data_IF_430378335858
#
_entry.id   IF_430378335858
#
_cell.length_a   1.000
_cell.length_b   1.000
_cell.length_c   1.000
_cell.angle_alpha   90.00
_cell.angle_beta   90.00
_cell.angle_gamma   90.00
#
_symmetry.space_group_name_H-M   'P 1'
#
loop_
_entity.id
_entity.type
_entity.pdbx_description
1 polymer ?
#
# COMPACT_ATOMS: atom_id res chain seq x y z
N UNK A 1 -5.17 26.48 0.05
CA UNK A 1 -5.60 25.05 0.79
C UNK A 1 -4.46 24.64 2.08
N UNK A 2 -4.32 25.23 3.34
CA UNK A 2 -3.33 24.47 3.86
C UNK A 2 -3.14 23.22 4.34
N UNK A 3 -4.47 22.67 4.40
CA UNK A 3 -5.24 21.15 4.63
C UNK A 3 -4.68 20.10 4.02
N UNK A 4 -5.12 19.91 2.69
CA UNK A 4 -4.07 19.30 1.79
C UNK A 4 -3.11 19.39 1.21
N UNK A 5 -2.49 20.69 1.22
CA UNK A 5 -0.75 20.60 1.03
C UNK A 5 -0.22 19.81 2.53
N UNK A 6 -0.69 20.10 3.25
CA UNK A 6 0.09 19.33 4.46
C UNK A 6 -0.06 18.24 4.54
N UNK A 7 -1.13 17.19 3.95
CA UNK A 7 -1.47 16.20 3.84
C UNK A 7 -0.62 15.43 2.62
N UNK A 8 -0.07 16.02 1.36
CA UNK A 8 0.44 15.66 0.03
C UNK A 8 1.75 16.06 0.45
N UNK A 9 2.43 16.83 1.49
CA UNK A 9 3.92 17.29 1.83
C UNK A 9 3.97 15.62 2.55
N UNK A 10 3.06 15.16 3.60
CA UNK A 10 3.71 14.48 4.63
C UNK A 10 3.64 13.08 3.53
N UNK A 11 2.88 12.74 2.41
CA UNK A 11 2.67 11.60 1.51
C UNK A 11 3.89 11.60 0.68
N UNK A 12 4.35 12.73 -0.09
CA UNK A 12 6.00 12.81 -0.73
C UNK A 12 6.98 12.71 0.14
N UNK A 13 7.22 13.00 1.46
CA UNK A 13 8.27 12.46 2.40
C UNK A 13 8.57 11.39 2.73
N UNK A 14 7.22 10.51 2.99
CA UNK A 14 6.24 9.60 3.20
C UNK A 14 7.22 8.66 2.28
N UNK A 15 6.67 8.48 0.77
CA UNK A 15 6.82 8.21 -0.15
C UNK A 15 8.51 7.99 -0.56
N UNK A 16 9.13 8.99 -0.71
CA UNK A 16 10.95 9.25 -0.54
C UNK A 16 11.60 8.62 0.49
N UNK A 17 10.88 8.26 1.81
CA UNK A 17 11.67 7.41 2.97
C UNK A 17 11.60 5.94 2.33
N UNK A 18 10.26 5.55 2.00
CA UNK A 18 9.99 3.97 1.49
C UNK A 18 11.21 3.50 0.06
N UNK A 19 11.05 4.72 -1.08
CA UNK A 19 11.71 4.51 -2.64
C UNK A 19 12.81 4.80 -2.03
N UNK A 20 13.82 5.75 -1.31
CA UNK A 20 15.44 5.48 -0.66
C UNK A 20 15.59 4.32 -0.10
N UNK A 21 14.35 3.47 0.44
CA UNK A 21 15.32 2.60 1.17
C UNK A 21 15.56 2.91 2.61
N UNK A 22 15.45 4.16 2.93
CA UNK A 22 15.51 4.75 4.46
C UNK A 22 14.66 4.19 5.04
N UNK A 23 13.20 3.98 4.97
CA UNK A 23 12.47 2.86 5.69
C UNK A 23 12.52 1.65 5.53
N UNK A 24 12.62 0.90 6.71
CA UNK A 24 12.99 -0.33 6.94
C UNK A 24 11.77 -1.13 7.26
N UNK A 25 11.95 -2.51 7.05
CA UNK A 25 11.20 -3.76 7.83
C UNK A 25 11.81 -4.11 9.25
N UNK A 26 10.76 -4.66 9.96
CA UNK A 26 11.55 -4.81 11.37
C UNK A 26 13.03 -5.71 11.55
N UNK A 27 13.54 -6.54 10.60
CA UNK A 27 14.69 -6.58 10.60
C UNK A 27 15.96 -5.88 9.57
N UNK A 28 15.04 -4.74 9.57
CA UNK A 28 16.24 -3.84 8.66
C UNK A 28 16.56 -3.74 7.51
N UNK A 29 15.78 -4.68 6.63
CA UNK A 29 15.37 -4.73 5.18
C UNK A 29 14.72 -4.03 4.77
N UNK A 30 15.09 -3.74 2.83
CA UNK A 30 14.10 -2.48 2.61
C UNK A 30 13.40 -3.11 2.19
N UNK A 31 11.77 -2.21 1.96
CA UNK A 31 10.41 -2.49 1.69
C UNK A 31 10.61 -2.66 0.15
N UNK A 32 9.99 -4.02 -0.41
CA UNK A 32 10.08 -4.69 -1.54
C UNK A 32 8.71 -4.89 -2.17
N UNK A 33 7.51 -5.13 -1.07
CA UNK A 33 6.31 -5.28 -1.74
C UNK A 33 5.19 -4.20 -1.02
N UNK A 34 4.25 -4.00 -1.42
CA UNK A 34 3.38 -2.75 -0.69
C UNK A 34 2.22 -3.50 -0.81
N UNK A 35 1.30 -3.78 0.17
CA UNK A 35 0.14 -4.69 0.00
C UNK A 35 -1.06 -3.42 0.65
N UNK A 36 -2.27 -2.82 -0.40
CA UNK A 36 -3.32 -1.71 0.30
C UNK A 36 -4.25 -2.46 0.15
N UNK A 37 -5.29 -2.19 1.28
CA UNK A 37 -6.26 -3.18 1.89
C UNK A 37 -7.56 -1.87 2.46
N UNK A 38 -8.28 -2.19 1.26
CA UNK A 38 -9.41 -1.30 1.45
C UNK A 38 -10.35 -1.99 0.40
N UNK A 39 -11.93 -1.40 0.09
CA UNK A 39 -13.21 -2.10 -0.65
C UNK A 39 -13.31 -0.59 -1.55
N UNK A 40 -14.09 -1.19 -2.64
CA UNK A 40 -14.88 -0.47 -2.92
C UNK A 40 -13.77 1.04 -4.06
N UNK A 41 -13.95 2.67 -3.09
CA UNK A 41 -13.48 3.60 -3.66
C UNK A 41 -12.05 3.59 -3.15
N UNK A 42 -11.80 2.96 -1.93
CA UNK A 42 -10.51 3.08 -1.41
C UNK A 42 -9.44 1.62 -2.44
N UNK A 43 -10.58 0.66 -3.23
CA UNK A 43 -9.19 0.15 -3.59
C UNK A 43 -9.56 0.07 -5.49
N UNK A 44 -10.34 0.16 -6.16
CA UNK A 44 -10.90 0.60 -6.77
C UNK A 44 -10.08 1.75 -8.02
N UNK A 45 -9.75 2.87 -7.73
CA UNK A 45 -8.80 3.56 -8.01
C UNK A 45 -7.64 3.79 -8.00
N UNK A 46 -7.06 3.16 -6.75
CA UNK A 46 -5.49 2.97 -6.79
C UNK A 46 -5.20 1.38 -7.75
N UNK A 47 -5.88 0.74 -7.64
CA UNK A 47 -5.93 -0.70 -8.76
C UNK A 47 -5.73 0.05 -9.97
N UNK A 48 -6.96 1.02 -10.80
CA UNK A 48 -6.80 1.71 -12.15
C UNK A 48 -5.53 1.86 -12.13
N UNK A 49 -5.44 3.06 -11.39
CA UNK A 49 -4.08 3.98 -11.51
C UNK A 49 -2.47 3.66 -11.43
N UNK A 50 -2.76 2.19 -10.77
CA UNK A 50 -1.14 1.66 -10.97
C UNK A 50 -1.23 0.43 -11.97
N UNK A 51 -2.59 0.31 -12.68
CA UNK A 51 -2.34 -0.94 -13.95
C UNK A 51 -2.37 0.27 -14.88
N UNK A 52 -3.18 1.67 -15.02
CA UNK A 52 -2.56 2.22 -16.48
C UNK A 52 -1.20 3.18 -16.57
N UNK A 53 -0.68 3.50 -14.94
CA UNK A 53 0.62 4.13 -14.71
C UNK A 53 1.77 3.13 -14.50
N UNK A 54 1.92 1.74 -14.59
CA UNK A 54 2.86 0.53 -14.61
C UNK A 54 3.69 1.28 -15.03
N UNK A 55 4.23 1.75 -16.18
CA UNK A 55 5.33 2.11 -16.94
C UNK A 55 6.20 2.64 -16.45
N UNK A 56 5.67 3.89 -15.26
CA UNK A 56 6.01 4.35 -14.04
C UNK A 56 6.35 4.10 -12.98
N UNK A 57 6.58 3.05 -12.77
CA UNK A 57 6.62 2.46 -11.34
C UNK A 57 7.95 2.20 -10.81
N UNK A 58 8.14 2.74 -9.75
CA UNK A 58 9.25 2.95 -8.94
C UNK A 58 9.86 1.71 -8.28
N UNK A 59 9.53 0.11 -9.02
CA UNK A 59 10.28 -1.01 -8.62
C UNK A 59 9.72 -2.08 -7.43
N UNK A 60 8.63 -0.95 -6.45
CA UNK A 60 8.21 -1.82 -5.44
C UNK A 60 6.75 -2.60 -6.33
N UNK A 61 6.73 -3.75 -5.33
CA UNK A 61 5.60 -4.55 -6.01
C UNK A 61 4.33 -3.96 -5.19
N UNK A 62 3.34 -3.78 -5.96
CA UNK A 62 1.56 -3.33 -5.05
C UNK A 62 0.80 -4.46 -4.96
N UNK A 63 0.23 -4.96 -4.61
CA UNK A 63 -0.75 -6.17 -4.23
C UNK A 63 -1.71 -5.21 -3.45
N UNK A 64 -3.39 -5.78 -4.01
CA UNK A 64 -4.44 -5.51 -3.38
C UNK A 64 -5.06 -6.32 -2.65
N UNK A 65 -6.01 -5.97 -1.44
CA UNK A 65 -6.92 -6.62 -0.70
C UNK A 65 -7.88 -5.92 -0.53
N UNK A 66 -8.90 -6.98 -1.15
CA UNK A 66 -10.25 -6.24 -1.34
C UNK A 66 -11.35 -6.55 -0.75
N UNK A 67 -11.40 -7.86 -0.85
CA UNK A 67 -12.77 -9.26 -0.91
C UNK A 67 -12.76 -8.89 1.20
N UNK A 68 -13.71 -9.72 2.11
CA UNK A 68 -13.84 -10.16 3.25
C UNK A 68 -13.49 -11.29 2.77
N UNK A 69 -13.32 -12.14 1.75
CA UNK A 69 -13.09 -13.67 1.86
C UNK A 69 -11.51 -13.75 2.24
N UNK A 70 -11.42 -14.19 3.37
CA UNK A 70 -9.92 -14.47 4.18
C UNK A 70 -8.77 -14.80 2.62
N UNK A 71 -9.63 -15.93 1.97
CA UNK A 71 -8.77 -16.15 0.34
C UNK A 71 -7.99 -15.55 -0.25
N UNK A 72 -8.56 -14.18 -0.40
CA UNK A 72 -8.09 -13.21 -1.26
C UNK A 72 -6.39 -12.50 -0.48
N UNK A 73 -6.95 -12.61 1.16
CA UNK A 73 -5.32 -12.22 1.90
C UNK A 73 -4.15 -13.53 1.94
N UNK A 74 -5.04 -14.48 2.16
CA UNK A 74 -4.12 -15.46 1.65
C UNK A 74 -3.09 -15.61 0.81
N UNK A 75 -4.30 -15.72 -0.38
CA UNK A 75 -2.57 -15.75 -1.80
C UNK A 75 -1.82 -14.38 -1.77
N UNK A 76 -2.32 -13.28 -1.34
CA UNK A 76 -1.49 -12.10 -1.21
C UNK A 76 -0.01 -12.52 -0.20
N UNK A 77 -0.82 -12.70 0.60
CA UNK A 77 0.27 -13.31 2.28
C UNK A 77 1.44 -14.29 1.72
N UNK A 78 1.15 -15.72 0.58
CA UNK A 78 2.05 -16.18 -0.02
C UNK A 78 2.69 -15.72 -0.92
N UNK A 79 2.73 -14.70 -1.14
CA UNK A 79 3.57 -13.88 -2.58
C UNK A 79 4.51 -12.68 -1.70
N UNK A 80 4.23 -12.33 -0.40
CA UNK A 80 5.28 -11.50 0.03
C UNK A 80 5.96 -11.89 1.46
N UNK A 81 7.01 -11.04 1.22
CA UNK A 81 8.20 -11.67 2.23
C UNK A 81 7.29 -10.40 3.58
N UNK A 82 7.25 -11.13 5.12
CA UNK A 82 7.07 -10.36 6.30
C UNK A 82 7.71 -9.22 6.47
N UNK A 83 9.49 -9.30 6.56
CA UNK A 83 10.29 -9.00 6.63
C UNK A 83 10.30 -7.55 5.44
N UNK A 84 9.84 -7.44 4.44
CA UNK A 84 10.10 -6.49 3.62
C UNK A 84 8.89 -6.02 2.77
N UNK A 85 7.33 -6.13 3.40
CA UNK A 85 6.39 -6.03 2.99
C UNK A 85 5.78 -4.39 3.67
N UNK A 86 5.19 -3.63 2.95
CA UNK A 86 4.16 -2.18 3.88
C UNK A 86 2.64 -2.89 3.54
N UNK A 87 1.99 -2.81 4.94
CA UNK A 87 0.81 -2.97 4.82
C UNK A 87 -0.17 -1.30 4.88
N UNK A 88 -0.74 -0.77 3.54
CA UNK A 88 -1.68 0.13 3.98
C UNK A 88 -3.16 -0.18 4.00
N UNK A 89 -3.62 0.18 4.94
CA UNK A 89 -5.07 0.10 5.38
C UNK A 89 -5.93 1.53 4.64
N UNK A 90 -6.62 1.39 4.21
CA UNK A 90 -7.40 2.29 3.10
C UNK A 90 -8.78 2.51 3.57
N UNK A 91 -9.25 3.38 4.48
CA UNK A 91 -10.91 2.96 4.97
C UNK A 91 -11.12 4.95 5.27
N UNK A 92 -12.27 5.06 4.87
CA UNK A 92 -12.75 6.57 5.14
C UNK A 92 -13.27 6.74 6.89
N UNK A 93 -14.13 5.67 7.16
CA UNK A 93 -14.43 5.48 8.58
C UNK A 93 -13.68 4.57 9.46
N UNK A 94 -12.38 4.43 9.07
CA UNK A 94 -11.76 3.02 10.15
C UNK A 94 -12.71 1.94 10.81
N UNK A 95 -13.80 1.96 10.17
CA UNK A 95 -14.60 0.70 10.27
C UNK A 95 -14.80 -0.52 9.99
N UNK A 96 -13.70 -0.63 8.87
CA UNK A 96 -13.65 -1.60 8.13
C UNK A 96 -13.53 -3.14 8.75
N UNK A 97 -14.08 -3.78 9.11
CA UNK A 97 -14.14 -4.93 9.22
C UNK A 97 -13.60 -5.81 8.45
N UNK A 98 -12.19 -5.83 8.31
CA UNK A 98 -11.50 -6.68 7.69
C UNK A 98 -11.20 -8.39 8.67
N UNK A 99 -12.15 -8.71 9.22
CA UNK A 99 -12.06 -9.92 10.26
C UNK A 99 -13.77 -10.46 10.53
#
# INVERSE_FOLDING_TARGET
MPGVNGVLDHMRAFVKSVLSGAWKGYTGKTITDVVNIGIGGSDLGPVMVTECLKPYSAGLKVHFVSNIDGTHLAEVLKKVNPETVLFIVASKTKLIKLL
#
